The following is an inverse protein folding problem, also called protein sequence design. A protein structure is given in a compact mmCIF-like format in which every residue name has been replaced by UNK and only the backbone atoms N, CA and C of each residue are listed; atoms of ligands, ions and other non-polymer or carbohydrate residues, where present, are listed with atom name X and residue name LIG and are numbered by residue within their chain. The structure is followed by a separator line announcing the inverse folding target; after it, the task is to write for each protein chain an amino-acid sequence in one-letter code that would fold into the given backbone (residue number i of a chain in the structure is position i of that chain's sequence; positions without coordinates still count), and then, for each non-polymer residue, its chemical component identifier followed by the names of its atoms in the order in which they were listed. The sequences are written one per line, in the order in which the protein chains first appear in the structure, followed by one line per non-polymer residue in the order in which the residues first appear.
data_IF_346543510261
#
_entry.id   IF_346543510261
#
_cell.length_a   1.000
_cell.length_b   1.000
_cell.length_c   1.000
_cell.angle_alpha   90.00
_cell.angle_beta   90.00
_cell.angle_gamma   90.00
#
_symmetry.space_group_name_H-M   'P 1'
#
loop_
_entity.id
_entity.type
_entity.pdbx_description
1 polymer ?
#
# COMPACT_ATOMS: atom_id res chain seq x y z
N UNK A 1 -3.82 6.74 56.28
CA UNK A 1 -4.68 6.58 55.28
C UNK A 1 -4.52 6.64 53.75
N UNK A 2 -4.31 5.79 53.54
CA UNK A 2 -3.80 5.45 52.34
C UNK A 2 -4.89 4.64 51.30
N UNK A 3 -4.88 5.42 50.20
CA UNK A 3 -6.11 5.22 49.30
C UNK A 3 -5.72 4.47 48.22
N UNK A 4 -6.10 2.56 48.24
CA UNK A 4 -5.72 1.77 47.45
C UNK A 4 -6.23 2.47 46.40
N UNK A 5 -5.64 2.84 45.46
CA UNK A 5 -6.57 2.85 43.98
C UNK A 5 -6.67 1.43 43.27
N UNK A 6 -7.57 1.00 43.14
CA UNK A 6 -7.77 -0.61 42.13
C UNK A 6 -7.32 0.08 40.99
N UNK A 7 -6.12 -0.63 40.59
CA UNK A 7 -5.66 -0.38 39.06
C UNK A 7 -6.73 -1.90 38.16
N UNK A 8 -7.68 -1.68 37.63
CA UNK A 8 -8.62 -2.69 36.85
C UNK A 8 -7.20 -2.87 35.86
N UNK A 9 -6.45 -3.91 35.79
CA UNK A 9 -5.80 -4.41 35.11
C UNK A 9 -6.39 -4.61 33.89
N UNK A 10 -7.14 -4.56 33.10
CA UNK A 10 -7.57 -5.26 31.82
C UNK A 10 -6.64 -5.58 31.28
N UNK A 11 -6.39 -7.39 31.28
CA UNK A 11 -5.12 -8.52 30.33
C UNK A 11 -6.78 -7.82 29.49
N UNK A 12 -5.21 -6.94 28.30
CA UNK A 12 -5.46 -6.41 26.96
C UNK A 12 -4.73 -8.09 26.48
N UNK A 13 -5.16 -8.58 25.48
CA UNK A 13 -4.50 -9.97 25.35
C UNK A 13 -3.13 -8.74 24.20
N UNK A 14 -1.95 -8.96 24.37
CA UNK A 14 -0.83 -8.33 23.15
C UNK A 14 -1.45 -9.63 21.98
N UNK A 15 -1.88 -8.29 21.02
CA UNK A 15 -1.60 -9.48 19.72
C UNK A 15 -0.19 -10.12 19.47
N UNK A 16 -0.33 -11.19 18.87
CA UNK A 16 1.00 -12.02 18.71
C UNK A 16 1.99 -11.18 17.52
N UNK A 17 2.63 -11.06 17.34
CA UNK A 17 3.32 -10.31 16.33
C UNK A 17 3.83 -11.04 15.60
N UNK A 18 3.34 -10.64 14.03
CA UNK A 18 3.45 -10.99 13.44
C UNK A 18 4.62 -10.80 12.75
N UNK A 19 5.58 -11.80 12.00
CA UNK A 19 7.04 -11.79 10.88
C UNK A 19 7.00 -11.43 9.75
N UNK A 20 7.42 -10.38 9.20
CA UNK A 20 7.50 -10.90 7.60
C UNK A 20 9.16 -10.46 7.60
N UNK A 21 10.18 -11.00 7.34
CA UNK A 21 11.05 -11.02 6.69
C UNK A 21 12.21 -10.80 7.54
N UNK A 22 11.80 -11.69 8.76
CA UNK A 22 12.74 -11.21 10.11
C UNK A 22 12.15 -10.10 10.75
N UNK A 23 11.46 -9.15 10.73
CA UNK A 23 10.32 -8.39 11.47
C UNK A 23 9.63 -8.66 11.99
N UNK A 24 9.60 -8.29 13.30
CA UNK A 24 8.29 -8.13 14.24
C UNK A 24 7.16 -6.89 14.14
N UNK A 25 6.13 -7.32 13.74
CA UNK A 25 4.83 -6.53 13.33
C UNK A 25 3.84 -7.10 14.65
N UNK A 26 3.38 -5.62 15.32
CA UNK A 26 2.36 -5.93 16.68
C UNK A 26 1.44 -5.43 15.69
N UNK A 27 0.43 -6.31 15.48
CA UNK A 27 -1.02 -5.75 14.95
C UNK A 27 -1.82 -4.75 15.65
N UNK A 28 -2.47 -3.60 15.44
CA UNK A 28 -3.11 -3.14 15.86
C UNK A 28 -4.46 -3.66 16.32
N UNK A 29 -5.21 -3.13 17.53
CA UNK A 29 -6.19 -3.44 17.53
C UNK A 29 -7.58 -3.01 17.13
N UNK A 30 -9.00 -3.61 17.47
CA UNK A 30 -9.97 -2.72 16.42
C UNK A 30 -9.94 -1.94 17.36
N UNK A 31 -9.92 -1.24 18.74
CA UNK A 31 -10.18 0.14 18.97
C UNK A 31 -8.92 1.32 18.68
N UNK A 32 -7.72 0.57 18.14
CA UNK A 32 -6.62 1.36 17.56
C UNK A 32 -7.24 2.50 16.39
N UNK A 33 -7.90 1.64 15.63
CA UNK A 33 -8.35 1.81 14.02
C UNK A 33 -9.46 3.01 14.22
N UNK A 34 -10.16 3.14 15.33
CA UNK A 34 -11.17 4.28 15.86
C UNK A 34 -10.71 5.79 15.89
N UNK A 35 -8.91 5.47 16.40
CA UNK A 35 -8.30 6.21 16.96
C UNK A 35 -6.97 6.23 15.99
N UNK A 36 -6.96 5.61 15.34
CA UNK A 36 -5.38 5.54 13.96
C UNK A 36 -4.81 7.09 14.25
N UNK A 37 -3.78 7.32 15.19
CA UNK A 37 -2.67 8.68 14.94
C UNK A 37 -2.49 8.14 13.73
N UNK A 38 -2.33 9.00 12.95
CA UNK A 38 -1.04 9.57 11.86
C UNK A 38 0.06 9.85 12.09
N UNK A 39 0.76 9.12 11.48
CA UNK A 39 2.02 9.16 11.28
C UNK A 39 2.97 10.04 10.40
N UNK A 40 3.75 10.21 10.64
CA UNK A 40 4.97 11.00 9.69
C UNK A 40 6.11 10.69 9.48
N UNK A 41 6.43 10.27 8.03
CA UNK A 41 7.60 9.86 8.00
C UNK A 41 8.26 10.24 6.57
N UNK A 42 9.92 11.01 6.56
CA UNK A 42 10.56 11.48 5.03
C UNK A 42 10.97 10.21 4.67
N UNK A 43 10.09 9.93 3.40
CA UNK A 43 11.00 9.05 2.53
C UNK A 43 11.74 9.36 1.26
N UNK A 44 13.14 9.62 1.17
CA UNK A 44 14.08 10.15 0.21
C UNK A 44 13.34 11.58 0.35
N UNK A 45 12.96 12.58 -0.71
CA UNK A 45 12.30 14.01 -0.54
C UNK A 45 11.11 13.98 -0.26
N UNK A 46 10.37 12.71 -0.23
CA UNK A 46 8.50 12.89 0.28
C UNK A 46 8.58 13.20 1.85
N UNK A 47 7.51 14.07 2.23
CA UNK A 47 7.37 13.78 2.98
C UNK A 47 5.98 12.91 3.12
N UNK A 48 5.62 12.13 4.06
CA UNK A 48 4.82 11.35 3.92
C UNK A 48 3.64 10.99 5.20
N UNK A 49 2.38 11.28 5.48
CA UNK A 49 1.24 11.39 5.84
C UNK A 49 0.62 9.91 6.05
N UNK A 50 0.31 9.34 7.18
CA UNK A 50 0.31 7.60 6.59
C UNK A 50 -1.01 7.14 8.22
N UNK A 51 -1.04 5.93 8.12
CA UNK A 51 -1.86 5.21 9.23
C UNK A 51 -1.26 3.72 8.49
N UNK A 52 -1.62 3.07 9.94
CA UNK A 52 -0.90 1.41 9.65
C UNK A 52 0.45 1.78 9.95
N UNK A 53 0.84 0.00 8.96
CA UNK A 53 2.36 0.21 9.75
C UNK A 53 3.33 1.07 8.89
N UNK A 54 4.04 1.72 9.39
CA UNK A 54 4.96 2.43 8.84
C UNK A 54 6.52 1.83 8.12
N UNK A 55 6.52 0.83 9.05
CA UNK A 55 7.90 -0.16 8.61
C UNK A 55 8.03 -0.86 7.45
N UNK A 56 6.13 -1.34 6.58
CA UNK A 56 6.31 -1.69 5.67
C UNK A 56 6.81 -1.15 4.64
N UNK A 57 7.38 0.13 4.65
CA UNK A 57 8.59 1.06 3.63
C UNK A 57 9.97 1.21 3.64
N UNK A 58 10.30 0.43 4.88
CA UNK A 58 11.80 0.06 5.24
C UNK A 58 12.10 -1.13 4.34
N UNK A 59 11.14 -1.93 4.35
CA UNK A 59 11.27 -3.31 3.49
C UNK A 59 11.83 -2.61 1.38
N UNK A 60 12.32 -3.68 1.48
CA UNK A 60 11.84 -3.75 -0.61
C UNK A 60 10.35 -3.80 -0.65
N UNK A 61 9.87 -3.03 -1.62
CA UNK A 61 8.61 -2.73 -2.03
C UNK A 61 8.95 -2.79 -3.31
N UNK A 62 7.67 -3.58 -4.24
CA UNK A 62 7.11 -3.80 -5.36
C UNK A 62 5.77 -3.03 -6.00
N UNK A 63 6.37 -2.27 -6.66
CA UNK A 63 4.92 -1.21 -7.37
C UNK A 63 4.07 -2.17 -8.12
N UNK A 64 3.08 -2.03 -8.15
CA UNK A 64 1.82 -2.94 -9.36
C UNK A 64 1.39 -2.11 -10.01
N UNK A 65 0.96 -1.99 -11.42
CA UNK A 65 -0.04 -0.79 -12.19
C UNK A 65 -0.54 -1.35 -13.27
N UNK A 66 -1.65 -0.80 -13.48
CA UNK A 66 -2.43 -1.23 -14.38
C UNK A 66 -3.61 -0.02 -15.06
N UNK A 67 -3.33 -0.50 -15.81
CA UNK A 67 -4.30 0.68 -16.59
C UNK A 67 -6.08 0.28 -16.61
N UNK A 68 -6.72 1.34 -16.40
CA UNK A 68 -8.12 0.76 -16.21
C UNK A 68 -9.23 -0.54 -17.19
N UNK A 69 -8.33 -0.16 -18.45
CA UNK A 69 -8.75 -1.41 -19.62
C UNK A 69 -7.47 -2.64 -19.71
N UNK A 70 -7.77 -3.93 -19.34
CA UNK A 70 -6.68 -4.98 -19.35
C UNK A 70 -7.03 -5.75 -20.38
N UNK A 71 -6.40 -6.66 -21.39
CA UNK A 71 -6.92 -8.07 -21.89
C UNK A 71 -6.68 -8.73 -21.16
N UNK A 72 -7.91 -9.95 -21.43
CA UNK A 72 -7.51 -11.18 -20.59
C UNK A 72 -6.49 -11.71 -20.43
N UNK A 73 -5.65 -11.60 -21.17
CA UNK A 73 -3.83 -12.40 -20.71
C UNK A 73 -3.52 -11.31 -19.92
N UNK A 74 -3.34 -10.37 -19.44
CA UNK A 74 -2.83 -9.32 -18.52
C UNK A 74 -3.32 -9.72 -17.18
N UNK A 75 -4.83 -9.76 -17.28
CA UNK A 75 -5.67 -10.28 -16.30
C UNK A 75 -5.49 -11.73 -15.27
N UNK A 76 -5.01 -12.09 -16.55
CA UNK A 76 -4.37 -13.48 -15.61
C UNK A 76 -3.28 -13.81 -15.31
N UNK A 77 -2.04 -13.01 -15.86
CA UNK A 77 -0.87 -13.12 -15.84
C UNK A 77 -0.94 -12.02 -14.28
N UNK A 78 -1.24 -10.96 -14.17
CA UNK A 78 -1.40 -10.58 -12.47
C UNK A 78 -1.78 -10.70 -11.66
N UNK A 79 -3.31 -12.19 -11.85
CA UNK A 79 -3.42 -12.60 -10.58
C UNK A 79 -2.23 -13.56 -10.25
N UNK A 80 -1.48 -14.37 -11.30
CA UNK A 80 -0.50 -15.36 -11.01
C UNK A 80 0.80 -14.34 -10.40
N UNK A 81 1.11 -13.52 -10.71
CA UNK A 81 1.66 -12.35 -9.91
C UNK A 81 1.58 -12.30 -8.35
N UNK A 82 0.09 -11.65 -8.37
CA UNK A 82 -0.02 -11.41 -7.13
C UNK A 82 0.17 -12.83 -5.92
N UNK A 83 -0.42 -14.12 -6.31
CA UNK A 83 0.01 -15.29 -5.86
C UNK A 83 1.39 -15.69 -5.61
N UNK A 84 2.15 -15.06 -6.52
CA UNK A 84 3.65 -15.64 -5.97
C UNK A 84 3.97 -14.52 -5.08
N UNK A 85 3.54 -13.11 -5.17
CA UNK A 85 3.44 -12.08 -4.16
C UNK A 85 3.54 -12.49 -2.88
N UNK A 86 1.95 -12.89 -2.83
CA UNK A 86 1.63 -13.82 -1.95
C UNK A 86 2.36 -14.66 -0.67
N UNK A 87 2.71 -15.38 -2.18
CA UNK A 87 3.93 -16.54 -1.27
C UNK A 87 4.59 -16.16 -0.70
N UNK A 88 5.98 -15.10 -1.80
CA UNK A 88 7.15 -14.59 -0.88
C UNK A 88 6.90 -13.69 0.21
N UNK A 89 4.98 -13.35 0.66
CA UNK A 89 5.11 -11.99 1.42
C UNK A 89 5.86 -10.92 1.05
N UNK A 90 6.11 -10.84 -0.05
CA UNK A 90 6.56 -9.06 -0.90
C UNK A 90 5.56 -8.42 -0.28
N UNK A 91 6.31 -7.50 0.22
CA UNK A 91 5.45 -5.70 0.05
C UNK A 91 5.11 -5.36 -1.25
N UNK A 92 3.58 -5.47 -1.78
CA UNK A 92 3.35 -4.54 -2.72
C UNK A 92 2.53 -3.21 -2.66
N UNK A 93 2.98 -2.30 -3.11
CA UNK A 93 2.74 -0.52 -3.22
C UNK A 93 1.77 -0.74 -4.09
N UNK A 94 0.68 -0.39 -4.47
CA UNK A 94 -0.10 0.58 -5.69
C UNK A 94 -1.14 1.57 -4.89
N UNK A 95 -1.33 2.49 -5.99
CA UNK A 95 -2.59 3.05 -5.54
C UNK A 95 -4.17 2.51 -5.85
N UNK A 96 -4.14 0.88 -6.25
CA UNK A 96 -5.12 0.33 -6.15
C UNK A 96 -6.52 0.68 -6.43
N UNK A 97 -6.21 1.47 -7.66
CA UNK A 97 -7.47 2.81 -8.06
C UNK A 97 -8.00 2.28 -9.44
N UNK A 98 -7.45 1.44 -10.22
CA UNK A 98 -7.88 0.69 -11.37
C UNK A 98 -8.76 -0.98 -11.24
N UNK A 99 -9.40 -1.27 -11.86
CA UNK A 99 -10.03 -2.85 -11.36
C UNK A 99 -9.72 -4.08 -11.28
N UNK A 100 -8.32 -3.47 -12.07
CA UNK A 100 -7.31 -4.77 -11.81
C UNK A 100 -6.34 -4.59 -10.71
N UNK A 101 -5.98 -3.76 -9.91
CA UNK A 101 -5.16 -3.16 -9.03
C UNK A 101 -5.95 -3.44 -7.17
N UNK A 102 -7.20 -3.33 -7.72
CA UNK A 102 -8.27 -3.66 -6.47
C UNK A 102 -8.21 -4.84 -6.78
N UNK A 103 -8.52 -6.52 -7.67
CA UNK A 103 -8.46 -7.53 -7.63
C UNK A 103 -6.91 -7.87 -7.64
N UNK A 104 -6.14 -7.71 -8.02
CA UNK A 104 -4.88 -7.80 -7.19
C UNK A 104 -4.52 -7.85 -5.43
N UNK A 105 -5.11 -6.51 -5.03
CA UNK A 105 -5.14 -6.03 -3.70
C UNK A 105 -6.52 -7.11 -2.99
N UNK A 106 -7.09 -7.71 -3.78
CA UNK A 106 -8.07 -8.75 -2.71
C UNK A 106 -7.26 -9.91 -2.33
N UNK A 107 -6.69 -10.26 -3.52
CA UNK A 107 -5.73 -11.69 -3.74
C UNK A 107 -4.83 -11.55 -2.39
N UNK A 108 -3.97 -10.26 -2.09
CA UNK A 108 -3.01 -9.98 -1.58
C UNK A 108 -3.47 -9.65 0.37
N UNK A 109 -4.61 -9.02 0.17
CA UNK A 109 -5.23 -8.88 1.61
C UNK A 109 -5.78 -10.48 1.88
N UNK A 110 -6.72 -11.25 1.04
CA UNK A 110 -6.97 -12.66 1.48
C UNK A 110 -5.78 -14.26 2.08
N UNK A 111 -4.79 -13.76 1.20
CA UNK A 111 -3.27 -14.01 1.51
C UNK A 111 -2.83 -13.52 2.71
N UNK A 112 -3.58 -12.60 3.58
CA UNK A 112 -2.60 -12.00 4.24
C UNK A 112 -1.25 -11.51 4.07
N UNK A 113 -0.99 -10.77 3.03
CA UNK A 113 0.11 -10.25 2.57
C UNK A 113 0.50 -8.69 2.51
N UNK A 114 1.72 -8.34 3.00
CA UNK A 114 1.60 -6.98 3.01
C UNK A 114 1.73 -6.16 2.28
N UNK A 115 0.58 -4.52 2.13
CA UNK A 115 0.30 -4.03 1.28
C UNK A 115 0.51 -2.40 1.75
N UNK A 116 0.69 -1.78 0.77
CA UNK A 116 0.92 -0.44 1.12
C UNK A 116 -0.35 0.49 -0.05
N UNK A 117 -0.86 0.75 0.61
CA UNK A 117 -1.65 2.03 -0.60
C UNK A 117 -1.37 3.20 -0.58
N UNK A 118 -1.17 3.91 -1.81
CA UNK A 118 -0.69 5.34 -1.86
C UNK A 118 -2.11 6.41 -2.51
N UNK A 119 -2.46 7.13 -1.40
CA UNK A 119 -3.59 7.71 -1.66
C UNK A 119 -3.51 9.01 -2.75
N UNK A 120 -4.12 9.35 -3.47
CA UNK A 120 -3.91 10.90 -4.33
C UNK A 120 -4.66 11.77 -3.36
N UNK A 121 -5.61 11.71 -1.60
CA UNK A 121 -5.60 12.82 -1.59
C UNK A 121 -5.45 12.78 0.30
N UNK A 122 -5.32 13.46 1.37
CA UNK A 122 -5.05 13.57 2.53
C UNK A 122 -5.40 12.46 3.15
N UNK A 123 -4.53 11.31 3.77
CA UNK A 123 -5.00 10.55 5.10
C UNK A 123 -6.21 10.91 6.01
N UNK A 124 -5.49 12.13 6.64
CA UNK A 124 -6.71 12.45 7.83
C UNK A 124 -7.95 12.40 7.07
N UNK A 125 -8.78 11.66 8.21
CA UNK A 125 -10.00 12.05 7.60
C UNK A 125 -11.06 11.14 6.05
N UNK A 126 -9.97 10.56 5.98
CA UNK A 126 -10.01 9.47 4.35
C UNK A 126 -11.32 8.31 5.29
N UNK A 127 -12.51 8.63 3.80
CA UNK A 127 -13.10 6.94 4.29
C UNK A 127 -12.65 5.60 4.12
N UNK A 128 -11.91 4.54 4.19
CA UNK A 128 -11.40 3.66 3.93
C UNK A 128 -12.22 2.31 3.32
N UNK A 129 -11.68 1.71 2.57
CA UNK A 129 -12.86 0.30 2.14
C UNK A 129 -12.93 -0.47 3.24
N UNK A 130 -14.06 -1.04 4.03
CA UNK A 130 -14.53 -1.80 5.23
C UNK A 130 -13.32 -3.14 5.00
N UNK A 131 -12.63 -3.97 4.15
CA UNK A 131 -12.03 -4.86 3.81
C UNK A 131 -10.30 -4.44 4.18
N UNK A 132 -10.30 -2.95 4.05
CA UNK A 132 -8.82 -2.54 4.64
C UNK A 132 -8.77 -2.41 6.36
N UNK A 133 -9.55 -2.63 7.36
CA UNK A 133 -9.67 -2.52 7.96
C UNK A 133 -8.87 -3.01 8.88
N UNK A 134 -9.08 -4.85 8.78
CA UNK A 134 -8.38 -6.07 9.17
C UNK A 134 -7.18 -5.70 9.31
N UNK A 135 -6.30 -6.08 7.84
CA UNK A 135 -5.40 -5.80 7.53
C UNK A 135 -4.51 -4.83 8.11
N UNK A 136 -4.97 -3.04 8.30
CA UNK A 136 -4.49 -2.57 8.69
C UNK A 136 -4.85 -2.60 10.63
N UNK A 137 -5.03 -3.25 11.45
CA UNK A 137 -5.09 -3.82 12.64
C UNK A 137 -4.16 -4.83 12.75
N UNK A 138 -4.21 -5.62 11.71
CA UNK A 138 -3.07 -6.62 12.13
C UNK A 138 -1.62 -6.51 11.92
N UNK A 139 -1.30 -4.94 11.17
CA UNK A 139 0.25 -4.46 11.13
C UNK A 139 0.43 -4.59 9.21
N UNK A 140 0.15 -5.49 8.86
CA UNK A 140 -0.20 -6.07 7.44
C UNK A 140 -0.51 -4.69 6.01
N UNK A 141 -1.06 -3.44 6.67
CA UNK A 141 -1.34 -2.42 5.83
C UNK A 141 -0.70 -1.44 6.38
N UNK A 142 -0.38 -0.58 5.07
CA UNK A 142 0.05 1.09 5.43
C UNK A 142 -0.68 2.01 4.07
N UNK A 143 -1.15 3.00 4.62
CA UNK A 143 -2.04 3.88 3.61
C UNK A 143 -1.37 5.08 4.14
N UNK A 144 -0.81 5.36 2.93
CA UNK A 144 0.25 6.70 2.75
C UNK A 144 -0.33 7.79 1.96
N UNK A 145 -0.03 9.28 1.70
CA UNK A 145 0.11 9.91 1.19
C UNK A 145 0.99 11.22 1.30
N UNK A 146 1.50 12.02 0.02
CA UNK A 146 2.51 13.03 0.47
C UNK A 146 0.88 14.03 0.42
N UNK A 147 -0.06 14.03 -0.22
CA UNK A 147 -0.79 15.15 -0.75
C UNK A 147 -1.46 15.48 1.28
N UNK A 148 -1.39 16.04 1.44
CA UNK A 148 -1.89 17.09 2.39
C UNK A 148 -2.90 17.80 2.99
N UNK A 149 -3.05 18.47 1.73
CA UNK A 149 -4.50 19.45 1.10
C UNK A 149 -5.43 19.27 0.17
N UNK A 150 -5.05 19.05 -0.90
CA UNK A 150 -5.86 18.66 -2.09
C UNK A 150 -6.88 17.50 -1.72
N UNK A 151 -8.05 17.63 -1.65
CA UNK A 151 -9.13 17.07 -1.69
C UNK A 151 -9.59 16.54 -2.97
N UNK A 152 -9.72 17.33 -4.15
CA UNK A 152 -9.62 17.04 -5.55
C UNK A 152 -8.99 16.63 -6.33
N UNK A 153 -9.30 15.43 -6.27
CA UNK A 153 -8.73 14.34 -7.55
C UNK A 153 -8.89 14.96 -8.83
N UNK A 154 -7.52 15.38 -9.41
CA UNK A 154 -7.36 16.18 -10.93
C UNK A 154 -6.09 15.02 -11.60
N UNK A 155 -6.40 15.13 -12.53
CA UNK A 155 -4.84 14.59 -13.57
C UNK A 155 -3.87 14.49 -12.59
N UNK A 156 -3.05 15.55 -12.69
CA UNK A 156 -2.05 15.86 -12.17
C UNK A 156 -1.89 15.28 -11.04
N UNK A 157 -2.96 15.87 -10.04
CA UNK A 157 -2.71 14.77 -8.52
C UNK A 157 -2.56 13.42 -8.77
N UNK A 158 -3.44 12.97 -9.85
CA UNK A 158 -3.13 11.09 -9.71
C UNK A 158 -1.53 10.76 -10.61
N UNK A 159 -1.64 11.77 -11.10
CA UNK A 159 -0.08 11.64 -11.92
C UNK A 159 1.01 11.74 -10.86
N UNK A 160 0.74 12.48 -10.09
CA UNK A 160 2.12 12.64 -8.59
C UNK A 160 1.93 11.54 -7.95
N UNK A 161 0.63 10.92 -7.51
CA UNK A 161 0.17 9.89 -6.96
C UNK A 161 1.10 8.68 -7.58
N UNK A 162 0.75 8.10 -8.75
CA UNK A 162 1.26 7.06 -9.52
C UNK A 162 3.33 7.44 -9.35
N UNK A 163 3.04 8.81 -9.70
CA UNK A 163 5.30 8.87 -9.47
C UNK A 163 5.72 8.26 -8.31
N UNK A 164 5.22 9.16 -7.09
CA UNK A 164 5.06 8.69 -5.22
C UNK A 164 5.02 7.07 -5.34
N UNK A 165 4.13 6.12 -5.68
CA UNK A 165 4.30 4.97 -5.83
C UNK A 165 5.41 4.40 -6.50
N UNK A 166 6.10 4.41 -7.86
CA UNK A 166 6.74 4.47 -8.50
C UNK A 166 8.26 4.68 -7.64
N UNK A 167 8.46 5.58 -7.11
CA UNK A 167 9.48 6.24 -6.30
C UNK A 167 9.59 5.90 -4.97
N UNK A 168 8.67 5.26 -4.21
CA UNK A 168 8.46 4.10 -3.11
C UNK A 168 9.14 2.48 -3.43
N UNK A 169 8.91 2.31 -4.24
CA UNK A 169 9.63 1.08 -5.28
C UNK A 169 10.96 0.99 -5.36
N UNK A 170 11.59 -0.16 -5.09
CA UNK A 170 12.58 -1.02 -5.85
C UNK A 170 12.16 -1.46 -7.09
N UNK A 171 11.66 -1.94 -7.45
CA UNK A 171 10.61 -2.70 -8.61
C UNK A 171 9.45 -2.18 -9.33
N UNK A 172 9.08 -1.81 -10.12
CA UNK A 172 7.87 -1.89 -10.96
C UNK A 172 7.44 -2.52 -11.94
N UNK A 173 6.50 -3.41 -11.83
CA UNK A 173 5.76 -4.02 -11.97
C UNK A 173 4.44 -3.69 -13.03
N UNK A 174 4.52 -3.88 -14.20
CA UNK A 174 3.22 -3.25 -15.48
C UNK A 174 2.52 -4.63 -15.78
N UNK A 175 1.41 -4.57 -15.38
CA UNK A 175 0.82 -5.58 -15.96
C UNK A 175 0.14 -4.99 -17.55
N UNK A 176 -0.11 -4.07 -17.75
CA UNK A 176 -0.81 -3.63 -18.48
C UNK A 176 -0.90 -1.84 -19.09
N UNK A 177 -0.40 -1.59 -19.82
CA UNK A 177 -0.35 -0.04 -19.91
C UNK A 177 -0.77 0.54 -21.35
N UNK A 178 -2.37 0.70 -21.42
CA UNK A 178 -2.88 1.37 -22.76
C UNK A 178 -1.86 2.51 -23.78
N UNK A 179 -2.05 2.01 -24.68
CA UNK A 179 -1.36 2.93 -25.53
C UNK A 179 -1.79 4.31 -25.84
N UNK A 180 -1.13 5.25 -25.59
CA UNK A 180 -1.23 6.69 -25.71
C UNK A 180 -1.78 7.20 -24.02
N UNK A 181 -2.40 6.19 -23.18
CA UNK A 181 -2.60 6.60 -22.14
C UNK A 181 -1.66 6.57 -20.87
N UNK A 182 -1.82 7.68 -19.86
CA UNK A 182 -1.18 8.47 -18.88
C UNK A 182 -0.16 7.30 -18.21
N UNK A 183 -0.47 6.19 -17.96
CA UNK A 183 0.27 5.30 -17.75
C UNK A 183 1.49 4.93 -18.29
N UNK A 184 0.86 4.83 -19.61
CA UNK A 184 1.94 4.90 -20.53
C UNK A 184 2.80 5.54 -20.44
N UNK A 185 2.33 6.56 -20.53
CA UNK A 185 3.51 8.21 -20.84
C UNK A 185 4.58 7.86 -19.04
N UNK A 186 3.97 7.36 -18.08
CA UNK A 186 4.94 7.45 -16.93
C UNK A 186 5.96 6.00 -17.13
N UNK A 187 5.14 5.26 -17.64
CA UNK A 187 6.31 3.88 -17.88
C UNK A 187 7.67 4.19 -18.38
N UNK A 188 7.01 4.92 -19.97
CA UNK A 188 8.20 5.42 -20.75
C UNK A 188 9.31 6.49 -19.74
N UNK A 189 9.00 6.91 -18.92
CA UNK A 189 9.59 8.37 -17.97
C UNK A 189 10.51 7.22 -17.36
N UNK A 190 9.75 6.21 -16.51
CA UNK A 190 9.99 5.07 -15.44
C UNK A 190 11.37 4.71 -16.45
N UNK A 191 11.26 3.64 -17.45
CA UNK A 191 12.05 3.39 -17.94
C UNK A 191 13.71 3.94 -18.34
N UNK A 192 13.63 5.35 -18.46
CA UNK A 192 14.79 5.88 -18.50
C UNK A 192 15.26 6.62 -17.79
N UNK A 193 14.57 6.88 -16.30
CA UNK A 193 15.20 6.96 -14.54
C UNK A 193 15.41 5.74 -14.13
N UNK A 194 14.90 4.55 -14.53
CA UNK A 194 15.13 3.36 -13.67
C UNK A 194 15.16 2.49 -14.69
N UNK A 195 16.22 1.72 -15.38
CA UNK A 195 15.84 1.12 -16.92
C UNK A 195 15.69 0.08 -16.58
N UNK A 196 16.29 -0.79 -15.29
CA UNK A 196 16.52 -2.32 -14.61
C UNK A 196 14.92 -2.47 -13.53
N UNK A 197 14.50 -1.25 -13.31
CA UNK A 197 13.61 -1.60 -12.06
C UNK A 197 12.10 -1.12 -13.04
N UNK A 198 11.24 -1.75 -13.94
CA UNK A 198 11.05 -1.26 -14.59
C UNK A 198 10.52 -2.81 -15.85
N UNK A 199 9.46 -3.85 -14.84
CA UNK A 199 9.22 -4.75 -15.39
C UNK A 199 7.59 -5.20 -15.81
N UNK A 200 7.08 -5.67 -17.23
CA UNK A 200 6.27 -5.92 -17.73
C UNK A 200 5.80 -7.38 -17.55
N UNK A 201 4.51 -7.70 -17.23
CA UNK A 201 4.45 -9.13 -17.27
C UNK A 201 4.06 -9.06 -18.44
N UNK A 202 4.91 -10.79 -19.19
CA UNK A 202 4.58 -10.81 -20.27
C UNK A 202 3.63 -12.62 -20.05
N UNK A 203 2.46 -12.84 -21.34
CA UNK A 203 1.53 -13.57 -21.54
C UNK A 203 1.45 -13.50 -22.75
#
# INVERSE_FOLDING_TARGET
MVIIQALWIMKIKTPKPLYINGLAFIPLSKADYLHMQTWQKTYAEHSLTGIGNANLLDLPVTAFFASRQCPGAAIRAAMDWALQQAKAKAVVVSSFHSPLEQSVLKVLIQARSPVVAVLARPVGGAKLPPEWIEPLNQGLMAVVSANLTTTRLTDEVAMARNTLVAQLATTIVVAHASPGGRLAYLVAQWRLEKPHSVVELHF
#
